data_IF_697781147800
#
_entry.id   IF_697781147800
#
_cell.length_a   1.000
_cell.length_b   1.000
_cell.length_c   1.000
_cell.angle_alpha   90.00
_cell.angle_beta   90.00
_cell.angle_gamma   90.00
#
_symmetry.space_group_name_H-M   'P 1'
#
loop_
_entity.id
_entity.type
_entity.pdbx_description
1 polymer ?
#
# COMPACT_ATOMS: atom_id res chain seq x y z
N UNK A 1 29.94 29.00 -11.37
CA UNK A 1 29.21 28.56 -12.72
C UNK A 1 29.20 27.12 -12.63
N UNK A 2 28.83 26.59 -11.75
CA UNK A 2 28.58 24.90 -11.77
C UNK A 2 27.43 24.37 -10.70
N UNK A 3 26.80 25.05 -10.16
CA UNK A 3 25.53 24.71 -9.02
C UNK A 3 24.16 24.43 -9.54
N UNK A 4 23.86 25.58 -10.49
CA UNK A 4 22.62 25.54 -11.10
C UNK A 4 21.75 25.06 -12.59
N UNK A 5 23.57 24.19 -13.01
CA UNK A 5 23.26 23.23 -13.97
C UNK A 5 22.84 21.53 -13.42
N UNK A 6 23.60 21.50 -12.44
CA UNK A 6 23.42 19.78 -11.53
C UNK A 6 22.21 19.98 -11.14
N UNK A 7 21.47 21.32 -10.41
CA UNK A 7 20.29 21.03 -9.77
C UNK A 7 19.44 20.69 -11.18
N UNK A 8 19.31 21.07 -12.48
CA UNK A 8 19.06 21.21 -13.75
C UNK A 8 18.58 19.50 -14.24
N UNK A 9 19.61 18.81 -13.75
CA UNK A 9 20.16 17.55 -14.64
C UNK A 9 19.30 16.75 -13.64
N UNK A 10 19.23 16.74 -12.61
CA UNK A 10 18.55 15.50 -11.33
C UNK A 10 16.55 15.95 -11.54
N UNK A 11 16.67 17.46 -11.87
CA UNK A 11 15.34 17.38 -12.02
C UNK A 11 14.54 17.05 -13.34
N UNK A 12 15.57 16.54 -14.55
CA UNK A 12 14.44 16.09 -15.41
C UNK A 12 15.49 14.26 -15.19
N UNK A 13 15.92 14.05 -14.88
CA UNK A 13 15.79 12.70 -13.92
C UNK A 13 14.55 11.96 -13.48
N UNK A 14 14.07 12.68 -12.42
CA UNK A 14 13.01 12.25 -11.69
C UNK A 14 11.67 12.51 -12.61
N UNK A 15 11.96 13.23 -13.69
CA UNK A 15 10.12 13.46 -14.49
C UNK A 15 10.12 12.22 -15.09
N UNK A 16 10.94 11.79 -15.99
CA UNK A 16 10.92 10.40 -16.65
C UNK A 16 10.55 9.19 -15.78
N UNK A 17 11.20 9.00 -14.94
CA UNK A 17 11.06 7.51 -14.10
C UNK A 17 9.48 7.62 -13.58
N UNK A 18 8.70 8.77 -12.92
CA UNK A 18 7.71 9.01 -12.10
C UNK A 18 6.28 8.78 -13.80
N UNK A 19 6.56 9.18 -15.02
CA UNK A 19 5.47 8.57 -15.87
C UNK A 19 5.55 7.29 -16.32
N UNK A 20 6.57 6.67 -16.24
CA UNK A 20 6.72 5.10 -16.62
C UNK A 20 5.92 4.51 -15.40
N UNK A 21 6.05 4.65 -13.79
CA UNK A 21 4.81 3.97 -12.93
C UNK A 21 3.58 3.98 -12.92
N UNK A 22 3.04 5.75 -13.44
CA UNK A 22 1.65 5.92 -13.57
C UNK A 22 1.45 5.04 -14.97
N UNK A 23 2.25 4.53 -15.72
CA UNK A 23 1.70 3.94 -17.07
C UNK A 23 0.74 2.57 -16.70
N UNK A 24 1.06 2.32 -15.53
CA UNK A 24 0.96 0.87 -15.40
C UNK A 24 -0.36 1.01 -14.37
N UNK A 25 -1.02 1.96 -13.22
CA UNK A 25 -1.95 2.62 -13.14
C UNK A 25 -3.29 1.91 -13.61
N UNK A 26 -4.36 1.27 -12.92
CA UNK A 26 -5.55 0.92 -13.13
C UNK A 26 -6.51 2.16 -12.93
N UNK A 27 -7.10 2.31 -13.65
CA UNK A 27 -8.41 3.58 -13.42
C UNK A 27 -9.57 3.08 -13.16
N UNK A 28 -10.25 3.86 -11.64
CA UNK A 28 -11.55 3.41 -11.93
C UNK A 28 -12.63 4.24 -12.83
N UNK A 29 -13.73 3.09 -13.16
CA UNK A 29 -14.66 2.93 -13.58
C UNK A 29 -16.01 2.92 -13.15
N UNK A 30 -17.06 3.74 -13.56
CA UNK A 30 -18.45 3.40 -13.43
C UNK A 30 -18.72 4.01 -11.64
N UNK A 31 -18.21 5.11 -11.59
CA UNK A 31 -17.81 5.64 -9.86
C UNK A 31 -19.38 5.78 -9.09
N UNK A 32 -20.44 5.93 -10.42
CA UNK A 32 -21.71 6.15 -9.61
C UNK A 32 -22.29 5.19 -8.39
N UNK A 33 -22.88 6.18 -7.23
CA UNK A 33 -23.55 5.08 -6.03
C UNK A 33 -22.88 5.69 -5.17
N UNK A 34 -23.67 5.05 -3.60
CA UNK A 34 -23.46 5.68 -2.54
C UNK A 34 -22.01 5.10 -1.80
N UNK A 35 -21.52 5.82 -2.49
CA UNK A 35 -20.04 5.18 -1.92
C UNK A 35 -19.40 5.68 -0.74
N UNK A 36 -20.34 6.43 -0.07
CA UNK A 36 -19.67 7.45 0.59
C UNK A 36 -20.45 7.40 2.08
N UNK A 37 -19.62 7.84 3.03
CA UNK A 37 -20.02 7.89 4.86
C UNK A 37 -19.73 9.34 4.82
N UNK A 38 -20.17 9.64 5.90
CA UNK A 38 -19.67 10.92 6.97
C UNK A 38 -18.14 10.65 7.35
N UNK A 39 -17.89 12.05 6.79
CA UNK A 39 -16.16 12.11 7.16
C UNK A 39 -15.34 11.53 6.51
N UNK A 40 -16.09 10.32 5.14
CA UNK A 40 -15.04 9.76 4.23
C UNK A 40 -15.96 10.22 3.06
N UNK A 41 -14.98 11.07 1.63
CA UNK A 41 -15.82 11.40 0.43
C UNK A 41 -15.88 10.05 -0.43
N UNK A 42 -14.97 8.74 0.04
CA UNK A 42 -15.06 7.61 -0.73
C UNK A 42 -14.88 6.40 -0.40
N UNK A 43 -15.06 5.55 -0.67
CA UNK A 43 -14.80 3.98 -0.07
C UNK A 43 -14.58 3.25 -0.95
N UNK A 44 -13.43 2.63 -0.76
CA UNK A 44 -12.75 2.01 -2.25
C UNK A 44 -12.06 0.49 -1.42
N UNK A 45 -12.72 -0.72 -2.16
CA UNK A 45 -12.40 -2.30 -2.29
C UNK A 45 -11.64 -3.07 -3.32
N UNK A 46 -10.28 -2.98 -2.79
CA UNK A 46 -9.46 -3.33 -3.69
C UNK A 46 -9.99 -5.11 -3.98
N UNK A 47 -9.87 -5.33 -4.77
CA UNK A 47 -9.82 -6.52 -5.62
C UNK A 47 -10.15 -7.12 -6.56
N UNK A 48 -8.85 -8.64 -6.67
CA UNK A 48 -8.88 -8.96 -8.27
C UNK A 48 -10.08 -9.59 -8.88
N UNK A 49 -10.18 -9.54 -10.02
CA UNK A 49 -11.26 -9.78 -11.29
C UNK A 49 -11.68 -11.22 -11.04
N UNK A 50 -10.48 -11.96 -10.85
CA UNK A 50 -10.63 -13.48 -10.63
C UNK A 50 -10.94 -13.97 -9.16
N UNK A 51 -11.02 -13.20 -8.28
CA UNK A 51 -12.12 -13.43 -6.75
C UNK A 51 -13.23 -12.44 -6.75
N UNK A 52 -14.12 -12.51 -7.52
CA UNK A 52 -15.18 -12.17 -7.02
C UNK A 52 -16.11 -12.56 -5.99
N UNK A 53 -15.90 -13.80 -5.35
CA UNK A 53 -16.49 -14.07 -3.96
C UNK A 53 -15.99 -13.31 -2.85
N UNK A 54 -14.46 -12.64 -3.07
CA UNK A 54 -13.79 -12.07 -1.79
C UNK A 54 -14.92 -10.90 -1.66
N UNK A 55 -15.04 -9.96 -2.62
CA UNK A 55 -15.69 -9.10 -2.98
C UNK A 55 -17.25 -8.79 -2.38
N UNK A 56 -17.55 -10.09 -2.83
CA UNK A 56 -19.30 -10.18 -2.39
C UNK A 56 -19.59 -10.53 -0.89
N UNK A 57 -18.29 -11.12 -0.44
CA UNK A 57 -18.52 -10.91 1.13
C UNK A 57 -18.09 -9.88 1.67
N UNK A 58 -17.01 -9.16 1.55
CA UNK A 58 -17.06 -7.55 1.74
C UNK A 58 -18.39 -6.87 1.34
N UNK A 59 -18.78 -7.07 0.35
CA UNK A 59 -20.46 -6.17 0.35
C UNK A 59 -21.66 -6.88 1.76
N UNK A 60 -21.50 -8.43 1.52
CA UNK A 60 -21.52 -8.72 3.04
C UNK A 60 -21.68 -8.52 4.30
N UNK A 61 -20.74 -8.06 4.66
CA UNK A 61 -20.25 -7.62 5.55
C UNK A 61 -20.92 -6.11 5.92
N UNK A 62 -20.53 -5.61 5.22
CA UNK A 62 -20.71 -4.16 4.97
C UNK A 62 -22.41 -3.60 4.98
N UNK A 63 -23.25 -4.44 4.13
CA UNK A 63 -24.32 -4.00 3.53
C UNK A 63 -25.44 -4.23 4.97
N UNK A 64 -25.51 -4.66 6.00
CA UNK A 64 -26.13 -4.81 7.03
C UNK A 64 -26.08 -3.35 7.98
N UNK A 65 -25.04 -2.65 7.36
CA UNK A 65 -25.02 -0.97 8.38
C UNK A 65 -25.24 0.11 6.64
N UNK A 66 -25.80 -0.93 5.65
CA UNK A 66 -25.66 0.28 4.62
C UNK A 66 -24.73 0.78 3.65
N UNK A 67 -23.52 0.16 4.22
CA UNK A 67 -22.02 0.74 3.55
C UNK A 67 -21.92 -0.01 2.21
N UNK A 68 -21.69 1.04 0.85
CA UNK A 68 -21.49 0.02 -0.24
C UNK A 68 -20.41 0.57 -0.49
N UNK A 69 -19.40 -0.28 -0.54
CA UNK A 69 -17.97 -0.11 -1.14
C UNK A 69 -18.12 0.37 -2.72
N UNK A 70 -16.98 0.95 -3.17
CA UNK A 70 -16.79 0.71 -4.95
C UNK A 70 -15.83 -0.24 -4.62
N UNK A 71 -16.09 -1.39 -5.58
CA UNK A 71 -15.22 -2.44 -6.23
C UNK A 71 -14.01 -1.50 -7.22
N UNK A 72 -13.08 -1.58 -6.41
CA UNK A 72 -11.64 -1.11 -7.47
C UNK A 72 -10.99 -2.60 -8.13
N UNK A 73 -10.96 -2.90 -9.39
CA UNK A 73 -10.48 -3.99 -10.34
C UNK A 73 -8.76 -3.60 -10.13
N UNK A 74 -8.46 -4.89 -9.25
CA UNK A 74 -6.83 -4.34 -8.83
C UNK A 74 -6.11 -5.30 -9.96
N UNK A 75 -5.01 -4.68 -9.70
CA UNK A 75 -3.63 -4.74 -11.29
C UNK A 75 -3.41 -6.36 -10.50
N UNK A 76 -3.55 -7.53 -11.87
CA UNK A 76 -2.93 -8.78 -11.27
C UNK A 76 -1.45 -8.63 -11.56
N UNK A 77 -1.08 -9.35 -10.82
CA UNK A 77 0.62 -8.67 -10.61
C UNK A 77 1.16 -10.14 -10.94
N UNK A 78 0.59 -11.15 -11.48
CA UNK A 78 1.05 -12.15 -11.79
C UNK A 78 1.04 -12.00 -13.38
N UNK A 79 0.06 -11.33 -13.84
CA UNK A 79 0.02 -10.71 -15.80
C UNK A 79 0.96 -9.90 -15.84
N UNK A 80 2.04 -9.57 -14.90
CA UNK A 80 3.16 -8.18 -16.14
C UNK A 80 3.86 -9.09 -16.19
N UNK A 81 4.61 -8.42 -17.30
CA UNK A 81 5.63 -8.74 -18.12
C UNK A 81 6.98 -8.92 -17.36
N UNK A 82 7.99 -9.08 -18.27
CA UNK A 82 9.40 -8.89 -17.82
C UNK A 82 9.66 -7.56 -17.98
N UNK A 83 9.46 -6.82 -19.13
CA UNK A 83 9.44 -5.31 -19.79
C UNK A 83 8.85 -4.09 -18.17
N UNK A 84 8.05 -4.65 -17.73
CA UNK A 84 7.09 -4.37 -16.53
C UNK A 84 8.23 -3.76 -15.84
N UNK A 85 8.46 -5.22 -15.06
CA UNK A 85 9.17 -4.96 -13.72
C UNK A 85 10.16 -4.91 -14.07
N UNK A 86 10.80 -4.77 -15.36
CA UNK A 86 12.16 -3.79 -15.34
C UNK A 86 11.70 -2.29 -15.01
N UNK A 87 10.95 -1.84 -15.25
CA UNK A 87 10.33 -0.46 -15.09
C UNK A 87 10.06 -0.29 -13.67
N UNK A 88 9.11 -1.10 -13.27
CA UNK A 88 8.70 -0.66 -11.83
C UNK A 88 9.41 -1.04 -10.42
N UNK A 89 10.72 -1.70 -10.64
CA UNK A 89 11.59 -2.17 -9.44
C UNK A 89 12.66 -0.81 -9.27
N UNK A 90 12.99 -1.52 -8.79
CA UNK A 90 14.49 -0.62 -8.26
C UNK A 90 15.66 -0.74 -9.40
N UNK A 91 16.10 -0.28 -10.09
CA UNK A 91 17.14 -0.37 -11.05
C UNK A 91 18.36 -0.07 -10.50
N UNK A 92 19.27 -0.66 -9.95
CA UNK A 92 20.69 -0.58 -8.69
C UNK A 92 21.63 0.04 -9.58
N UNK A 93 22.10 1.07 -8.74
CA UNK A 93 23.51 1.87 -9.46
C UNK A 93 24.40 2.04 -8.19
N UNK A 94 25.67 1.78 -8.59
CA UNK A 94 26.60 1.73 -7.69
C UNK A 94 27.04 2.68 -6.47
N UNK A 95 25.93 3.53 -6.45
CA UNK A 95 25.78 4.77 -5.03
C UNK A 95 24.79 4.02 -4.29
N UNK A 96 24.28 3.05 -4.75
CA UNK A 96 23.02 2.09 -3.42
C UNK A 96 23.80 1.51 -2.64
N UNK A 97 22.99 0.94 -1.78
CA UNK A 97 23.15 -0.05 -0.01
C UNK A 97 23.57 -1.36 -1.27
N UNK A 98 24.30 -2.16 -1.02
CA UNK A 98 24.21 -3.35 -1.30
C UNK A 98 24.45 -4.30 -0.22
N UNK A 99 24.71 -5.59 -0.78
CA UNK A 99 24.88 -6.45 0.96
C UNK A 99 23.57 -7.02 1.02
N UNK A 100 22.26 -7.23 0.64
CA UNK A 100 21.09 -7.63 1.01
C UNK A 100 20.44 -8.29 -0.25
N UNK A 101 19.94 -9.69 0.42
CA UNK A 101 19.18 -10.54 -1.01
C UNK A 101 17.93 -10.03 -1.35
N UNK A 102 17.90 -9.80 -2.49
CA UNK A 102 16.98 -9.10 -3.81
C UNK A 102 16.36 -10.60 -4.73
N UNK A 103 15.59 -9.89 -5.07
CA UNK A 103 14.50 -10.48 -6.09
C UNK A 103 14.63 -9.87 -7.46
N UNK A 104 14.95 -10.54 -8.44
CA UNK A 104 15.20 -10.08 -9.95
C UNK A 104 14.19 -10.75 -10.68
N UNK A 105 13.97 -10.59 -11.85
CA UNK A 105 13.54 -11.39 -12.65
C UNK A 105 13.83 -11.18 -14.23
N UNK A 106 14.35 -12.20 -14.72
CA UNK A 106 15.57 -12.76 -16.07
C UNK A 106 15.26 -13.24 -16.66
N UNK A 107 15.19 -12.87 -17.95
CA UNK A 107 14.42 -13.77 -19.14
C UNK A 107 14.99 -15.31 -19.60
N UNK A 108 16.18 -15.77 -18.81
CA UNK A 108 17.04 -17.00 -18.74
C UNK A 108 15.73 -17.69 -17.63
N UNK A 109 15.47 -16.80 -16.67
CA UNK A 109 14.78 -18.25 -15.58
C UNK A 109 12.91 -18.07 -16.19
N UNK A 110 12.37 -17.52 -17.48
CA UNK A 110 11.43 -17.35 -17.91
C UNK A 110 10.55 -16.82 -16.63
N UNK A 111 10.73 -15.73 -16.31
CA UNK A 111 10.07 -14.81 -15.31
C UNK A 111 9.89 -15.32 -14.15
N UNK A 112 10.41 -16.40 -13.76
CA UNK A 112 10.36 -17.36 -12.47
C UNK A 112 11.32 -16.07 -11.24
N UNK A 113 11.29 -16.10 -10.58
CA UNK A 113 11.92 -15.09 -9.26
C UNK A 113 13.44 -15.78 -9.16
N UNK A 114 14.38 -14.96 -9.64
CA UNK A 114 15.85 -14.92 -9.12
C UNK A 114 16.03 -14.58 -8.05
N UNK A 115 16.95 -15.41 -7.10
CA UNK A 115 17.33 -14.40 -5.80
C UNK A 115 18.78 -15.05 -5.68
N UNK A 116 19.24 -12.97 -5.45
CA UNK A 116 20.38 -12.71 -5.20
C UNK A 116 20.84 -11.36 -4.70
N UNK A 117 22.16 -11.38 -4.16
CA UNK A 117 22.57 -10.78 -3.64
C UNK A 117 22.62 -9.02 -4.63
N UNK A 118 21.52 -7.80 -4.16
CA UNK A 118 21.79 -6.60 -4.92
C UNK A 118 23.21 -5.92 -4.79
N UNK A 119 23.67 -6.42 -6.10
CA UNK A 119 25.29 -5.38 -6.65
C UNK A 119 25.26 -5.39 -7.88
N UNK A 120 24.27 -5.96 -8.88
CA UNK A 120 24.46 -6.02 -10.19
C UNK A 120 24.30 -4.51 -11.26
N UNK A 121 24.77 -3.75 -11.41
CA UNK A 121 24.58 -2.05 -11.69
C UNK A 121 23.45 -2.39 -13.38
N UNK A 122 22.57 -1.59 -13.48
CA UNK A 122 21.50 -1.42 -13.93
C UNK A 122 20.76 -2.98 -13.94
N UNK A 123 20.31 -3.57 -13.01
CA UNK A 123 19.86 -4.64 -12.87
C UNK A 123 18.54 -4.08 -11.90
N UNK A 124 17.09 -4.60 -12.32
CA UNK A 124 16.34 -3.90 -11.47
C UNK A 124 15.97 -5.07 -10.48
N UNK A 125 15.73 -4.85 -9.06
CA UNK A 125 15.34 -5.61 -8.05
C UNK A 125 14.23 -5.23 -6.89
N UNK A 126 13.63 -6.19 -6.79
CA UNK A 126 12.45 -6.10 -5.49
C UNK A 126 13.02 -6.61 -4.21
N UNK A 127 12.61 -6.30 -3.47
CA UNK A 127 12.42 -7.46 -2.01
C UNK A 127 12.39 -8.83 -1.64
N UNK A 128 13.81 -9.56 -1.41
CA UNK A 128 13.63 -10.94 -1.65
C UNK A 128 11.96 -11.54 -0.65
N UNK A 129 11.45 -10.86 -0.36
CA UNK A 129 9.83 -11.24 -0.05
C UNK A 129 8.87 -10.57 -0.95
N UNK A 130 8.93 -10.35 -2.33
CA UNK A 130 8.04 -9.86 -3.09
C UNK A 130 8.23 -10.59 -4.20
N UNK A 131 6.92 -11.78 -4.22
CA UNK A 131 6.06 -12.30 -5.35
C UNK A 131 5.48 -11.40 -6.15
N UNK A 132 5.22 -11.42 -7.55
CA UNK A 132 4.51 -11.01 -8.31
C UNK A 132 3.52 -10.15 -7.81
N UNK A 133 2.38 -11.05 -7.54
CA UNK A 133 1.34 -10.76 -6.36
C UNK A 133 1.61 -9.65 -5.48
N UNK A 134 2.43 -9.70 -4.98
CA UNK A 134 2.52 -8.21 -4.60
C UNK A 134 3.00 -7.08 -4.82
N UNK A 135 3.48 -7.21 -6.18
CA UNK A 135 3.86 -5.71 -6.93
C UNK A 135 2.32 -5.54 -7.51
N UNK A 136 1.95 -6.47 -8.35
CA UNK A 136 0.50 -6.10 -8.18
C UNK A 136 -0.37 -5.00 -7.10
N UNK A 137 -0.51 -5.80 -5.89
CA UNK A 137 -0.89 -5.21 -4.48
C UNK A 137 -0.50 -4.07 -4.66
N UNK A 138 0.78 -3.55 -4.35
CA UNK A 138 1.61 -1.92 -4.51
C UNK A 138 0.67 -1.38 -5.75
N UNK A 139 0.73 -1.55 -6.70
CA UNK A 139 0.66 -0.79 -8.38
C UNK A 139 -1.23 -0.45 -7.67
N UNK A 140 -1.87 -1.73 -7.00
CA UNK A 140 -3.54 -1.82 -7.13
C UNK A 140 -3.73 -0.85 -6.08
N UNK A 141 -2.95 -0.60 -4.69
CA UNK A 141 -3.04 0.53 -3.97
C UNK A 141 -2.80 1.96 -4.61
N UNK A 142 -1.67 2.25 -5.21
CA UNK A 142 -1.21 3.82 -6.16
C UNK A 142 -2.49 3.91 -7.05
N UNK A 143 -2.82 3.28 -7.27
CA UNK A 143 -4.06 3.14 -8.71
C UNK A 143 -4.99 3.85 -7.72
N UNK A 144 -5.49 3.15 -6.65
CA UNK A 144 -6.40 3.65 -5.57
C UNK A 144 -6.03 5.50 -5.49
N UNK A 145 -5.01 5.56 -4.69
CA UNK A 145 -4.78 6.89 -4.13
C UNK A 145 -4.88 7.79 -5.23
N UNK A 146 -3.70 7.33 -7.00
CA UNK A 146 -3.98 8.26 -7.66
C UNK A 146 -4.90 8.86 -8.00
N UNK A 147 -6.30 7.62 -7.99
CA UNK A 147 -7.89 8.04 -8.67
C UNK A 147 -8.27 8.80 -7.47
N UNK A 148 -7.86 8.28 -6.13
CA UNK A 148 -9.05 9.45 -5.27
C UNK A 148 -8.18 10.63 -5.27
N UNK A 149 -6.67 10.74 -5.68
CA UNK A 149 -6.36 12.45 -5.74
C UNK A 149 -6.79 12.77 -6.70
N UNK A 150 -6.76 12.48 -8.19
CA UNK A 150 -7.16 13.12 -9.17
C UNK A 150 -9.04 13.74 -8.76
N UNK A 151 -9.53 12.59 -8.18
CA UNK A 151 -11.65 12.78 -7.68
C UNK A 151 -11.16 13.94 -6.93
N UNK A 152 -10.50 14.72 -6.28
CA UNK A 152 -10.27 15.67 -5.01
C UNK A 152 -10.57 15.27 -3.75
N UNK A 153 -10.53 13.91 -3.46
CA UNK A 153 -11.05 13.46 -2.19
C UNK A 153 -10.21 13.76 -1.74
N UNK A 154 -10.51 14.64 0.15
CA UNK A 154 -10.19 14.66 1.04
C UNK A 154 -9.59 13.65 2.00
N UNK A 155 -10.66 12.51 2.15
CA UNK A 155 -10.65 11.57 2.93
C UNK A 155 -10.96 10.52 2.12
N UNK A 156 -10.71 9.54 2.12
CA UNK A 156 -11.50 7.98 1.68
C UNK A 156 -11.01 6.99 2.87
N UNK A 157 -11.44 5.83 2.72
CA UNK A 157 -11.46 4.51 2.94
C UNK A 157 -11.03 3.36 2.19
N UNK A 158 -10.29 2.88 2.19
CA UNK A 158 -9.64 1.93 1.37
C UNK A 158 -9.30 0.63 1.91
N UNK A 159 -9.93 -0.53 1.62
CA UNK A 159 -9.97 -1.55 2.01
C UNK A 159 -9.41 -2.88 1.07
N UNK A 160 -8.73 -4.04 1.18
CA UNK A 160 -8.51 -5.12 1.05
C UNK A 160 -9.46 -5.86 0.64
N UNK A 161 -9.99 -7.34 0.04
CA UNK A 161 -11.05 -7.53 -0.08
C UNK A 161 -11.18 -9.15 0.65
N UNK A 162 -10.12 -8.98 2.11
CA UNK A 162 -10.38 -9.80 3.31
C UNK A 162 -11.21 -9.46 4.51
N UNK A 163 -11.60 -8.42 4.84
CA UNK A 163 -12.20 -7.41 5.50
C UNK A 163 -13.37 -8.34 6.87
N UNK A 164 -12.68 -8.67 7.99
CA UNK A 164 -14.13 -8.85 8.84
C UNK A 164 -15.04 -7.80 9.74
N UNK A 165 -15.74 -7.08 9.65
CA UNK A 165 -16.31 -6.65 10.78
C UNK A 165 -16.88 -7.09 12.42
N UNK A 166 -15.68 -6.46 13.01
CA UNK A 166 -15.73 -6.49 14.25
C UNK A 166 -17.08 -5.60 15.01
N UNK A 167 -16.88 -4.78 14.89
CA UNK A 167 -18.22 -3.55 15.19
C UNK A 167 -18.82 -2.89 14.28
N UNK A 168 -19.30 -1.70 14.96
CA UNK A 168 -20.39 -1.00 14.18
C UNK A 168 -19.30 0.01 13.11
N UNK A 169 -18.96 0.06 11.81
CA UNK A 169 -18.42 0.79 11.08
C UNK A 169 -18.39 2.17 10.75
N UNK A 170 -20.08 2.39 11.51
CA UNK A 170 -20.53 4.20 11.46
C UNK A 170 -19.28 4.32 13.02
N UNK A 171 -19.18 3.97 13.67
CA UNK A 171 -17.61 4.09 14.73
C UNK A 171 -16.73 4.72 13.87
N UNK A 172 -15.81 4.33 12.65
CA UNK A 172 -15.24 5.21 12.16
C UNK A 172 -15.62 6.75 12.33
N UNK A 173 -16.19 7.05 11.57
CA UNK A 173 -16.92 8.64 11.47
C UNK A 173 -16.58 9.12 12.87
N UNK A 174 -17.10 8.74 13.71
CA UNK A 174 -16.80 9.03 15.25
C UNK A 174 -15.28 9.00 15.84
N UNK A 175 -14.37 8.01 15.40
CA UNK A 175 -12.39 8.21 15.63
C UNK A 175 -12.60 9.18 14.88
N UNK A 176 -12.99 9.76 13.43
CA UNK A 176 -12.19 10.96 12.53
C UNK A 176 -12.51 12.23 13.46
N UNK A 177 -13.96 12.31 13.70
CA UNK A 177 -13.89 13.59 14.75
C UNK A 177 -13.07 13.59 15.69
N UNK A 178 -12.92 12.38 16.60
CA UNK A 178 -12.18 12.52 18.40
C UNK A 178 -11.08 12.79 17.64
N UNK A 179 -10.22 11.97 16.83
CA UNK A 179 -8.78 12.43 16.25
C UNK A 179 -8.93 13.46 15.57
N UNK A 180 -9.52 14.34 14.48
CA UNK A 180 -9.37 15.48 14.34
C UNK A 180 -9.67 16.72 15.93
N UNK A 181 -10.15 16.18 16.64
CA UNK A 181 -10.46 17.16 17.96
C UNK A 181 -9.11 17.03 18.65
N UNK A 182 -8.01 15.91 18.73
CA UNK A 182 -7.37 15.54 19.39
C UNK A 182 -6.09 16.41 18.90
N UNK A 183 -5.83 15.97 17.99
CA UNK A 183 -4.52 16.23 17.08
C UNK A 183 -4.71 17.01 16.00
N UNK A 184 -5.75 17.97 15.63
CA UNK A 184 -6.19 18.32 14.15
C UNK A 184 -6.59 18.14 13.29
N UNK A 185 -6.93 18.33 11.81
CA UNK A 185 -7.06 17.88 10.92
C UNK A 185 -5.88 17.49 9.75
N UNK A 186 -5.09 18.31 10.36
CA UNK A 186 -3.57 18.09 9.03
C UNK A 186 -3.10 17.35 10.46
N UNK A 187 -2.87 16.94 11.31
CA UNK A 187 -2.05 16.12 12.26
C UNK A 187 -1.98 14.50 11.85
N UNK A 188 -2.70 13.83 11.17
CA UNK A 188 -3.04 12.60 10.64
C UNK A 188 -2.82 12.27 9.50
N UNK A 189 -2.40 11.46 8.64
CA UNK A 189 -1.95 10.95 6.93
C UNK A 189 -2.92 9.98 6.91
N UNK A 190 -2.72 8.77 7.93
CA UNK A 190 -3.44 7.17 8.38
C UNK A 190 -3.90 7.16 9.64
N UNK A 191 -5.10 6.87 9.44
CA UNK A 191 -5.68 6.12 10.57
C UNK A 191 -6.04 4.64 10.18
N UNK A 192 -5.78 3.65 10.97
CA UNK A 192 -6.15 2.02 10.99
C UNK A 192 -7.19 1.79 11.49
N UNK A 193 -8.39 1.08 10.91
CA UNK A 193 -9.48 0.63 12.05
C UNK A 193 -9.41 -0.58 12.61
N UNK A 194 -8.12 -1.28 12.66
CA UNK A 194 -7.98 -1.54 14.36
C UNK A 194 -6.80 -1.21 15.02
N UNK A 195 -6.71 -2.23 15.76
CA UNK A 195 -5.27 -1.92 16.56
C UNK A 195 -3.93 -2.77 16.01
N UNK A 196 -3.34 -3.57 15.34
CA UNK A 196 -2.72 -3.87 14.88
C UNK A 196 -2.92 -5.29 14.43
N UNK A 197 -1.94 -5.84 13.46
CA UNK A 197 -1.80 -7.02 12.30
C UNK A 197 -1.85 -8.09 13.38
N UNK A 198 -2.70 -9.02 13.22
CA UNK A 198 -3.38 -9.95 14.12
C UNK A 198 -2.52 -11.39 13.32
N UNK A 199 -1.98 -12.09 13.51
CA UNK A 199 -0.83 -13.69 13.31
C UNK A 199 -2.81 -14.79 13.03
N UNK A 200 -2.32 -16.15 12.82
CA UNK A 200 -3.78 -16.89 12.33
C UNK A 200 -3.99 -17.62 13.67
N UNK A 201 -3.48 -17.27 15.17
CA UNK A 201 -4.31 -17.32 16.21
C UNK A 201 -5.17 -16.19 16.90
N UNK A 202 -4.81 -15.23 16.35
CA UNK A 202 -5.10 -13.54 16.63
C UNK A 202 -4.37 -12.76 17.63
N UNK A 203 -3.10 -13.30 17.86
CA UNK A 203 -2.43 -12.43 18.92
C UNK A 203 -2.11 -11.33 17.73
N UNK A 204 -1.87 -10.37 18.55
CA UNK A 204 -1.39 -9.04 17.82
C UNK A 204 0.14 -9.04 17.57
N UNK A 205 0.83 -9.08 16.04
CA UNK A 205 2.20 -9.05 15.70
C UNK A 205 2.79 -7.94 15.68
N UNK A 206 2.91 -7.13 16.33
CA UNK A 206 3.91 -5.53 16.58
C UNK A 206 5.20 -5.74 15.10
N UNK A 207 4.92 -4.80 14.28
CA UNK A 207 6.18 -4.00 13.94
C UNK A 207 6.99 -3.40 14.76
N UNK A 208 8.30 -3.57 14.80
CA UNK A 208 9.14 -3.35 15.60
C UNK A 208 10.50 -2.22 15.04
N UNK A 209 10.41 -2.62 13.17
CA UNK A 209 11.96 -2.22 12.51
C UNK A 209 11.38 -1.63 11.51
N UNK A 210 12.09 -0.78 10.39
CA UNK A 210 11.95 -0.45 9.04
C UNK A 210 12.31 -1.67 8.40
N UNK A 211 11.99 -1.78 7.12
CA UNK A 211 12.34 -2.69 6.06
C UNK A 211 13.37 -1.45 5.01
N UNK A 212 14.52 -2.59 4.94
CA UNK A 212 15.55 -2.07 3.88
C UNK A 212 15.43 -1.66 2.70
N UNK A 213 15.93 -0.91 2.08
CA UNK A 213 15.51 -0.33 0.82
C UNK A 213 17.15 0.18 0.10
N UNK A 214 17.38 -0.25 -1.28
CA UNK A 214 18.71 -0.18 -1.79
C UNK A 214 18.82 1.28 -1.94
N UNK A 215 18.23 2.02 -2.47
CA UNK A 215 17.98 3.27 -2.68
C UNK A 215 17.47 4.35 -1.65
N UNK A 216 16.62 3.82 -0.47
CA UNK A 216 16.59 4.86 0.45
C UNK A 216 17.22 4.53 1.84
N UNK A 217 17.53 5.65 2.65
CA UNK A 217 17.28 5.35 4.19
C UNK A 217 16.86 6.65 4.86
N UNK A 218 16.24 5.71 5.99
CA UNK A 218 15.61 7.01 6.22
C UNK A 218 16.28 7.69 7.46
N UNK A 219 16.05 8.79 8.01
CA UNK A 219 16.99 9.75 8.70
C UNK A 219 16.96 9.30 10.42
N UNK A 220 15.62 9.21 10.61
CA UNK A 220 14.82 8.99 11.76
C UNK A 220 14.53 6.87 11.80
N UNK A 221 15.60 6.19 11.62
CA UNK A 221 15.05 4.76 12.05
C UNK A 221 14.16 4.10 12.63
N UNK A 222 14.65 4.64 14.12
CA UNK A 222 14.17 4.53 15.67
C UNK A 222 12.65 5.35 15.19
N UNK A 223 11.79 5.88 14.62
CA UNK A 223 10.55 5.86 14.78
C UNK A 223 9.86 4.45 13.89
N UNK A 224 9.74 3.91 13.50
CA UNK A 224 9.27 3.06 12.83
C UNK A 224 8.77 1.62 14.54
N UNK A 225 9.71 1.57 15.35
CA UNK A 225 9.82 0.95 16.38
C UNK A 225 8.59 2.00 17.36
N UNK A 226 8.13 3.50 17.05
CA UNK A 226 7.43 3.99 17.96
C UNK A 226 6.25 3.43 17.91
N UNK A 227 5.04 3.38 19.32
CA UNK A 227 3.81 2.73 19.68
C UNK A 227 3.54 4.11 20.95
N UNK A 228 2.93 5.14 21.09
CA UNK A 228 2.67 5.88 22.08
C UNK A 228 0.83 5.78 22.25
N UNK A 229 -0.01 5.40 23.22
CA UNK A 229 -0.70 5.37 23.26
C UNK A 229 -1.08 6.82 23.65
N UNK A 230 -2.05 7.82 22.93
CA UNK A 230 -2.20 9.11 23.18
C UNK A 230 -3.77 9.67 24.64
N UNK A 231 -4.75 8.38 23.96
CA UNK A 231 -5.13 8.29 24.67
C UNK A 231 -6.58 6.92 24.95
N UNK A 232 -7.44 6.94 25.54
CA UNK A 232 -8.30 5.31 25.76
C UNK A 232 -8.50 4.85 23.90
N UNK A 233 -9.02 5.85 22.89
CA UNK A 233 -9.28 5.49 21.28
C UNK A 233 -8.28 5.30 20.82
N UNK A 234 -6.96 5.99 20.62
CA UNK A 234 -5.75 6.00 19.74
C UNK A 234 -4.59 5.93 20.51
N UNK A 235 -4.00 5.37 19.65
CA UNK A 235 -2.48 4.73 19.45
C UNK A 235 -1.81 5.68 18.25
N UNK A 236 -0.64 5.90 18.74
CA UNK A 236 0.55 7.14 17.34
C UNK A 236 1.34 5.53 16.90
N UNK A 237 1.61 5.41 16.40
CA UNK A 237 2.54 4.23 15.89
C UNK A 237 3.48 4.94 14.68
N UNK A 238 4.86 4.29 14.29
CA UNK A 238 5.97 4.33 13.36
C UNK A 238 5.88 3.86 11.83
N UNK A 239 5.19 2.23 12.69
CA UNK A 239 4.96 1.41 11.54
C UNK A 239 4.29 0.03 11.99
N UNK A 240 3.16 -0.48 11.00
CA UNK A 240 2.75 -1.84 11.17
C UNK A 240 2.97 -2.58 10.09
N UNK A 241 2.59 -4.46 10.44
CA UNK A 241 2.08 -5.16 8.95
C UNK A 241 1.19 -4.87 8.52
N UNK A 242 0.30 -5.14 7.66
CA UNK A 242 -1.03 -4.95 6.72
C UNK A 242 -1.34 -3.31 6.13
N UNK A 243 -2.38 -3.83 5.57
CA UNK A 243 -2.73 -2.30 4.47
C UNK A 243 -4.32 -3.08 4.31
N UNK A 244 -5.18 -3.37 5.36
CA UNK A 244 -6.51 -4.29 4.67
C UNK A 244 -7.28 -3.23 5.27
N UNK A 245 -7.51 -2.59 5.83
CA UNK A 245 -8.54 -1.60 6.53
C UNK A 245 -7.63 -0.35 7.00
N UNK A 246 -8.08 0.82 6.06
CA UNK A 246 -7.16 2.47 6.19
C UNK A 246 -8.47 3.48 5.96
N UNK A 247 -7.79 4.28 6.73
CA UNK A 247 -8.60 6.03 6.33
C UNK A 247 -7.68 6.47 5.71
N UNK A 248 -7.48 7.17 4.54
CA UNK A 248 -6.12 7.58 4.35
C UNK A 248 -6.55 9.49 3.92
N UNK A 249 -6.26 10.31 4.89
CA UNK A 249 -6.31 11.88 4.34
C UNK A 249 -5.65 12.45 2.97
N UNK A 250 -6.17 13.37 2.25
CA UNK A 250 -5.12 13.86 1.12
C UNK A 250 -3.83 13.88 1.07
N UNK A 251 -3.00 14.21 2.39
CA UNK A 251 -1.57 14.73 2.77
C UNK A 251 -1.05 13.06 2.82
N UNK A 252 -1.74 11.96 3.27
CA UNK A 252 -1.62 10.92 3.28
C UNK A 252 -0.93 10.44 2.20
N UNK A 253 -2.12 10.59 0.70
CA UNK A 253 -2.38 9.90 -0.32
C UNK A 253 -0.83 10.44 -1.14
N UNK A 254 -0.78 12.18 -1.14
CA UNK A 254 0.38 12.74 -1.71
C UNK A 254 1.45 12.12 -1.24
N UNK A 255 2.07 11.58 -0.15
CA UNK A 255 3.25 11.59 0.73
C UNK A 255 3.72 10.47 0.26
N UNK A 256 2.50 8.98 0.34
CA UNK A 256 2.56 7.77 -0.01
C UNK A 256 3.16 7.62 -1.54
N UNK A 257 2.27 8.14 -2.85
CA UNK A 257 2.74 8.49 -3.94
C UNK A 257 3.72 9.11 -4.50
N UNK A 258 3.94 10.65 -3.98
CA UNK A 258 5.72 11.03 -4.03
C UNK A 258 6.41 10.24 -3.46
N UNK A 259 6.35 9.36 -2.53
CA UNK A 259 7.77 8.50 -2.23
C UNK A 259 7.85 7.08 -3.29
N UNK A 260 6.69 6.54 -3.05
CA UNK A 260 6.76 5.63 -4.35
C UNK A 260 7.46 5.63 -5.93
N UNK A 261 6.88 6.90 -6.23
CA UNK A 261 7.25 7.93 -7.87
C UNK A 261 8.39 8.23 -7.47
N UNK A 262 9.52 8.39 -6.51
CA UNK A 262 10.63 8.81 -6.46
C UNK A 262 11.32 7.69 -6.12
N UNK A 263 10.74 6.60 -5.66
CA UNK A 263 11.69 5.36 -4.71
C UNK A 263 12.08 4.35 -5.95
N UNK A 264 10.68 4.04 -6.70
CA UNK A 264 9.85 2.72 -7.34
C UNK A 264 9.85 1.82 -6.52
N UNK A 265 9.34 0.85 -6.62
CA UNK A 265 8.72 -0.28 -5.96
C UNK A 265 9.58 -1.46 -5.69
N UNK A 266 9.95 -1.33 -4.40
CA UNK A 266 10.98 -2.45 -3.61
C UNK A 266 10.57 -3.44 -2.43
N UNK A 267 9.31 -2.77 -1.48
CA UNK A 267 8.96 -3.86 -0.53
C UNK A 267 7.22 -3.90 -0.57
N UNK A 268 6.70 -5.02 0.13
CA UNK A 268 5.65 -4.89 0.03
C UNK A 268 4.87 -3.74 0.14
N UNK A 269 3.48 -3.46 0.10
CA UNK A 269 3.06 -2.13 0.15
C UNK A 269 2.75 -1.55 1.69
N UNK A 270 2.23 -3.04 2.89
CA UNK A 270 2.82 -2.63 4.23
C UNK A 270 3.64 -2.22 4.67
N UNK A 271 4.76 -2.32 4.08
CA UNK A 271 6.30 -1.91 4.58
C UNK A 271 6.26 -0.96 3.70
N UNK A 272 6.13 -0.30 2.46
CA UNK A 272 6.26 0.88 1.92
C UNK A 272 5.56 2.21 2.22
N UNK A 273 4.10 2.08 2.69
CA UNK A 273 3.51 3.43 2.91
C UNK A 273 3.72 3.96 4.36
N UNK A 274 4.97 3.00 4.79
CA UNK A 274 5.61 3.50 6.40
C UNK A 274 7.17 4.56 6.06
N UNK A 275 7.30 4.21 4.69
CA UNK A 275 8.67 4.86 4.27
C UNK A 275 9.10 6.12 4.14
N UNK A 276 7.95 7.28 4.21
CA UNK A 276 7.75 8.21 3.36
C UNK A 276 8.03 9.61 4.91
N UNK A 277 9.54 10.08 5.41
CA UNK A 277 9.68 10.28 6.25
C UNK A 277 8.90 11.30 7.30
N UNK A 278 7.59 11.85 6.38
CA UNK A 278 7.01 12.62 7.47
C UNK A 278 5.30 11.93 7.60
N UNK A 279 5.12 10.56 7.21
CA UNK A 279 4.10 10.37 7.41
C UNK A 279 3.61 9.64 8.99
N UNK A 280 2.08 10.39 9.44
CA UNK A 280 2.06 9.92 10.40
C UNK A 280 0.81 9.08 10.28
N UNK A 281 0.88 7.80 11.22
CA UNK A 281 0.05 7.13 11.10
C UNK A 281 -0.30 6.50 12.81
N UNK A 282 -1.06 6.14 12.82
CA UNK A 282 -2.68 6.01 13.91
C UNK A 282 -3.28 4.50 13.87
N UNK A 283 -3.35 3.75 14.91
CA UNK A 283 -4.41 2.87 14.91
C UNK A 283 -5.74 3.30 16.17
N UNK A 284 -6.99 2.70 16.04
CA UNK A 284 -7.78 2.64 17.22
C UNK A 284 -7.41 1.80 17.92
N UNK A 285 -7.73 1.86 19.30
CA UNK A 285 -7.27 1.05 20.34
C UNK A 285 -8.45 -0.66 20.23
N UNK A 286 -9.35 -0.11 19.90
CA UNK A 286 -10.03 -1.26 19.71
C UNK A 286 -10.17 -1.54 18.43
N UNK A 287 -10.82 -2.61 17.99
CA UNK A 287 -10.81 -3.05 16.11
C UNK A 287 -12.50 -3.03 15.98
N UNK A 288 -12.41 -2.48 14.58
CA UNK A 288 -14.02 -1.61 13.87
C UNK A 288 -13.88 -2.94 12.99
N UNK A 289 -13.17 -2.30 11.80
CA UNK A 289 -12.60 -3.65 10.94
C UNK A 289 -11.45 -3.88 10.66
N UNK A 290 -11.33 -5.00 10.55
CA UNK A 290 -9.85 -5.85 10.37
C UNK A 290 -9.40 -6.77 9.58
N UNK A 291 -8.90 -7.78 9.68
CA UNK A 291 -8.95 -8.98 8.37
C UNK A 291 -9.57 -9.82 9.26
N UNK A 292 -9.74 -10.80 8.26
CA UNK A 292 -10.26 -12.57 8.52
C UNK A 292 -9.20 -13.37 8.94
N UNK A 293 -8.93 -14.02 10.46
CA UNK A 293 -7.57 -14.29 11.21
C UNK A 293 -6.87 -15.39 9.97
N UNK A 294 -8.00 -15.94 8.95
CA UNK A 294 -7.38 -17.06 8.63
C UNK A 294 -7.98 -17.15 7.09
N UNK A 295 -7.91 -15.67 6.46
CA UNK A 295 -7.77 -15.04 4.90
C UNK A 295 -6.55 -15.80 4.13
N UNK A 296 -7.35 -16.57 3.33
CA UNK A 296 -6.00 -17.08 2.29
C UNK A 296 -5.55 -16.20 0.88
N UNK A 297 -3.97 -15.83 1.39
CA UNK A 297 -3.64 -14.65 0.68
C UNK A 297 -3.51 -15.52 -0.51
N UNK A 298 -3.41 -14.33 -1.49
CA UNK A 298 -3.53 -14.41 -3.10
C UNK A 298 -2.42 -14.03 -3.88
N UNK A 299 -1.26 -13.50 -2.79
CA UNK A 299 0.06 -13.22 -3.46
C UNK A 299 1.36 -13.98 -3.27
N UNK A 300 0.73 -15.06 -3.29
CA UNK A 300 2.22 -16.36 -3.39
C UNK A 300 1.82 -17.19 -3.97
N UNK A 301 0.41 -17.88 -4.26
CA UNK A 301 -0.37 -18.86 -5.10
C UNK A 301 -1.39 -18.86 -4.63
N UNK A 302 -2.44 -19.53 -5.84
CA UNK A 302 -2.26 -20.09 -6.77
C UNK A 302 -1.54 -18.59 -7.86
N UNK A 303 -0.65 -19.33 -9.17
CA UNK A 303 -0.67 -17.80 -9.93
C UNK A 303 -2.06 -18.18 -10.90
N UNK A 304 -2.79 -16.86 -10.51
CA UNK A 304 -3.96 -16.61 -11.56
C UNK A 304 -3.83 -16.44 -12.92
N UNK A 305 -2.84 -16.33 -13.84
CA UNK A 305 -2.27 -16.56 -14.97
C UNK A 305 -2.43 -17.39 -15.62
N UNK A 306 -2.57 -18.52 -14.87
CA UNK A 306 -2.64 -20.01 -15.87
C UNK A 306 -4.17 -20.62 -15.81
N UNK A 307 -5.38 -19.09 -14.55
CA UNK A 307 -6.57 -19.79 -14.64
C UNK A 307 -7.40 -19.00 -15.74
N UNK A 308 -6.74 -18.18 -16.46
CA UNK A 308 -7.48 -16.88 -17.33
C UNK A 308 -7.28 -18.32 -18.95
N UNK A 309 -6.85 -19.12 -19.06
CA UNK A 309 -6.00 -19.97 -20.37
C UNK A 309 -6.69 -21.11 -20.16
N UNK A 310 -7.51 -21.53 -19.34
CA UNK A 310 -8.42 -22.99 -19.76
C UNK A 310 -7.80 -23.93 -19.48
N UNK A 311 -6.79 -24.02 -18.97
CA UNK A 311 -5.48 -25.28 -18.68
C UNK A 311 -5.92 -25.56 -17.33
#
# INVERSE_FOLDING_TARGET
MTIRTVLLFIAFTTSIFAEELEDYFKKAENKSGPHQMRNIDFIYTINLDQRPEKFAHCVEELSTYNIHPYRFSAVNGWELGLESLDDLGVKYGPWMKSDHLGTCYLLEDKGQPHHEMVHVTGRTYFCHCMPMGSIGIVLSHMSVLQDAWDSGYETIWLMEDDIEVIRDPHLISEMIDKLDALIGKKGWDVLFTDRDTKDQKGNYVPCTSFAWRPNFTPAHPERFAEKEDLNQDFRRIGARYGAYSMIIRRSGMKKILEFLKAYQIFLPYDMEYTQPPTIRLYTVTEDIVSTQPRALSDNGAPNYRNRLIGI
#
